data_IF_101172466757
#
_entry.id   IF_101172466757
#
_cell.length_a   1.000
_cell.length_b   1.000
_cell.length_c   1.000
_cell.angle_alpha   90.00
_cell.angle_beta   90.00
_cell.angle_gamma   90.00
#
_symmetry.space_group_name_H-M   'P 1'
#
loop_
_entity.id
_entity.type
_entity.pdbx_description
1 polymer ?
#
# COMPACT_ATOMS: atom_id res chain seq x y z
N UNK A 1 -16.67 12.30 18.61
CA UNK A 1 -15.93 12.71 17.68
C UNK A 1 -14.43 12.54 17.29
N UNK A 2 -13.87 12.07 18.57
CA UNK A 2 -12.43 11.21 18.75
C UNK A 2 -12.61 9.53 18.49
N UNK A 3 -13.59 9.51 19.23
CA UNK A 3 -14.41 7.75 19.09
C UNK A 3 -14.53 7.38 17.60
N UNK A 4 -15.02 8.33 16.66
CA UNK A 4 -15.30 8.34 15.31
C UNK A 4 -14.10 8.30 14.39
N UNK A 5 -12.92 8.49 14.43
CA UNK A 5 -12.22 8.80 13.96
C UNK A 5 -11.06 7.03 13.98
N UNK A 6 -11.15 7.07 15.16
CA UNK A 6 -10.44 5.39 15.97
C UNK A 6 -11.21 4.74 15.13
N UNK A 7 -12.12 4.67 14.90
CA UNK A 7 -13.17 3.21 14.96
C UNK A 7 -13.42 3.69 13.46
N UNK A 8 -13.05 4.61 12.72
CA UNK A 8 -12.49 4.40 10.99
C UNK A 8 -11.56 3.57 10.80
N UNK A 9 -10.27 4.56 11.75
CA UNK A 9 -9.01 3.58 11.64
C UNK A 9 -8.98 2.07 11.71
N UNK A 10 -9.74 1.62 12.89
CA UNK A 10 -9.95 0.04 13.06
C UNK A 10 -11.02 -1.05 11.84
N UNK A 11 -11.60 0.25 11.51
CA UNK A 11 -12.51 -0.03 9.72
C UNK A 11 -11.54 -0.67 8.92
N UNK A 12 -10.78 0.71 8.86
CA UNK A 12 -10.25 0.52 7.63
C UNK A 12 -8.81 -0.37 7.32
N UNK A 13 -8.09 -0.80 8.83
CA UNK A 13 -7.03 -1.77 9.00
C UNK A 13 -7.97 -3.09 8.91
N UNK A 14 -9.09 -3.19 9.79
CA UNK A 14 -9.64 -4.35 9.80
C UNK A 14 -10.37 -4.96 8.50
N UNK A 15 -10.74 -3.78 7.57
CA UNK A 15 -10.88 -4.86 6.19
C UNK A 15 -9.98 -4.72 5.06
N UNK A 16 -8.85 -4.13 5.49
CA UNK A 16 -7.62 -4.39 4.85
C UNK A 16 -7.15 -5.20 4.70
N UNK A 17 -6.85 -5.68 5.90
CA UNK A 17 -6.23 -7.42 6.45
C UNK A 17 -6.91 -8.14 5.73
N UNK A 18 -8.50 -8.09 6.15
CA UNK A 18 -9.12 -9.36 5.67
C UNK A 18 -9.37 -9.65 4.13
N UNK A 19 -9.07 -8.36 3.51
CA UNK A 19 -9.13 -8.52 1.74
C UNK A 19 -8.30 -8.59 1.72
N UNK A 20 -6.90 -8.57 2.50
CA UNK A 20 -5.05 -8.94 1.58
C UNK A 20 -5.24 -10.38 1.45
N UNK A 21 -6.23 -10.91 3.63
CA UNK A 21 -6.09 -12.70 3.14
C UNK A 21 -7.01 -13.23 2.45
N UNK A 22 -7.85 -12.61 2.51
CA UNK A 22 -8.96 -13.10 0.75
C UNK A 22 -7.70 -13.28 -0.41
N UNK A 23 -7.23 -12.07 -0.98
CA UNK A 23 -6.97 -11.98 -2.26
C UNK A 23 -5.39 -12.71 -2.02
N UNK A 24 -4.94 -13.08 -0.72
CA UNK A 24 -4.15 -13.99 -0.99
C UNK A 24 -4.06 -15.67 -1.08
N UNK A 25 -5.39 -15.81 -0.75
CA UNK A 25 -5.96 -16.70 -1.37
C UNK A 25 -6.10 -16.85 -3.05
N UNK A 26 -5.86 -16.25 -3.73
CA UNK A 26 -5.69 -16.16 -4.91
C UNK A 26 -4.68 -15.74 -5.89
N UNK A 27 -3.29 -16.04 -4.81
CA UNK A 27 -2.04 -15.33 -5.42
C UNK A 27 -1.74 -14.63 -5.74
N UNK A 28 -2.50 -12.91 -5.73
CA UNK A 28 -2.55 -11.62 -6.05
C UNK A 28 -1.92 -11.02 -5.12
N UNK A 29 -1.06 -10.16 -5.91
CA UNK A 29 -0.10 -9.39 -4.54
C UNK A 29 -0.53 -8.07 -3.79
N UNK A 30 -0.19 -8.47 -2.66
CA UNK A 30 -1.37 -7.75 -1.36
C UNK A 30 -1.62 -6.49 -1.93
N UNK A 31 -0.79 -5.47 -2.16
CA UNK A 31 -0.86 -4.13 -2.72
C UNK A 31 -2.26 -4.00 -3.50
N UNK A 32 -2.76 -4.69 -4.41
CA UNK A 32 -4.25 -4.61 -4.98
C UNK A 32 -5.18 -4.77 -4.30
N UNK A 33 -5.07 -5.40 -3.22
CA UNK A 33 -6.14 -5.98 -2.04
C UNK A 33 -6.63 -5.02 -1.25
N UNK A 34 -5.13 -3.82 -0.85
CA UNK A 34 -5.35 -2.35 -0.22
C UNK A 34 -5.99 -1.62 -0.92
N UNK A 35 -5.67 -1.62 -2.56
CA UNK A 35 -5.87 -0.35 -3.16
C UNK A 35 -7.47 -0.96 -3.28
N UNK A 36 -7.88 -2.62 -3.46
CA UNK A 36 -9.06 -2.68 -3.88
C UNK A 36 -10.56 -2.03 -2.86
N UNK A 37 -9.63 -2.47 -1.54
CA UNK A 37 -10.46 -2.55 -0.36
C UNK A 37 -10.88 -1.15 0.06
N UNK A 38 -9.64 -0.13 -0.37
CA UNK A 38 -10.03 1.21 -0.09
C UNK A 38 -10.75 1.54 -0.71
N UNK A 39 -10.93 1.56 -2.37
CA UNK A 39 -11.60 1.56 -3.39
C UNK A 39 -13.00 1.61 -3.57
N UNK A 40 -13.31 0.09 -2.58
CA UNK A 40 -14.69 -0.23 -2.11
C UNK A 40 -14.95 0.27 -0.70
N UNK A 41 -14.29 0.69 0.49
CA UNK A 41 -15.31 1.93 1.47
C UNK A 41 -14.96 3.24 1.15
N UNK A 42 -14.24 3.74 0.64
CA UNK A 42 -13.86 5.44 0.15
C UNK A 42 -15.12 5.47 -0.39
N UNK A 43 -15.49 6.97 -0.50
CA UNK A 43 -16.43 8.24 -1.00
C UNK A 43 -17.03 7.22 -2.98
N UNK A 44 -16.51 7.31 -3.44
CA UNK A 44 -16.61 6.35 -4.65
C UNK A 44 -17.27 4.99 -4.60
N UNK A 45 -17.44 4.47 -2.77
CA UNK A 45 -17.68 2.83 -2.81
C UNK A 45 -18.72 3.23 -1.81
N UNK A 46 -18.89 2.71 -0.60
CA UNK A 46 -20.04 2.11 0.45
C UNK A 46 -19.89 3.45 0.73
N UNK A 47 -19.04 4.34 1.04
CA UNK A 47 -19.27 5.97 1.96
C UNK A 47 -19.06 5.60 3.01
N UNK A 48 -18.31 4.50 3.59
CA UNK A 48 -18.49 4.69 5.17
C UNK A 48 -17.02 5.66 6.03
N UNK A 49 -16.80 6.52 5.14
CA UNK A 49 -15.87 7.54 5.83
C UNK A 49 -16.61 8.89 5.38
N UNK A 50 -16.17 9.37 6.70
CA UNK A 50 -17.01 10.70 6.65
C UNK A 50 -16.63 11.98 6.10
N UNK A 51 -14.55 11.80 6.31
CA UNK A 51 -13.80 12.97 5.91
C UNK A 51 -12.69 12.13 5.64
N UNK A 52 -12.77 12.85 4.20
CA UNK A 52 -10.99 11.65 3.68
C UNK A 52 -9.68 12.50 3.83
N UNK A 53 -10.28 13.74 4.49
CA UNK A 53 -9.07 14.62 4.15
C UNK A 53 -8.39 14.68 5.27
N UNK A 54 -9.19 14.22 6.81
CA UNK A 54 -8.40 13.80 8.33
C UNK A 54 -7.10 12.34 7.76
N UNK A 55 -7.39 11.77 6.32
CA UNK A 55 -6.54 10.31 6.29
C UNK A 55 -5.86 10.83 5.10
N UNK A 56 -5.51 12.05 4.84
CA UNK A 56 -4.79 12.34 3.72
C UNK A 56 -3.00 12.27 4.08
N UNK A 57 -2.92 12.70 5.23
CA UNK A 57 -1.51 12.93 5.77
C UNK A 57 -1.08 12.03 6.24
N UNK A 58 -1.90 11.17 7.05
CA UNK A 58 -1.17 10.00 7.27
C UNK A 58 -0.52 8.97 5.84
N UNK A 59 -2.08 9.21 4.94
CA UNK A 59 -1.64 7.89 3.44
C UNK A 59 -0.36 8.76 2.75
N UNK A 60 0.18 9.99 3.07
CA UNK A 60 0.90 10.45 2.13
C UNK A 60 2.44 10.35 3.23
N UNK A 61 2.31 10.35 4.17
CA UNK A 61 3.39 9.84 5.35
C UNK A 61 4.01 8.21 4.75
N UNK A 62 2.98 7.05 4.77
CA UNK A 62 2.77 6.59 4.91
C UNK A 62 3.39 5.94 3.61
N UNK A 63 3.15 6.54 2.14
CA UNK A 63 4.04 6.03 1.08
C UNK A 63 5.38 6.78 0.74
N UNK A 64 5.42 8.00 1.47
CA UNK A 64 6.56 8.39 1.47
C UNK A 64 7.66 7.81 2.11
N UNK A 65 7.48 6.24 3.41
CA UNK A 65 7.92 5.61 4.14
C UNK A 65 8.44 4.16 3.59
N UNK A 66 6.90 3.95 2.93
CA UNK A 66 6.84 2.75 1.62
C UNK A 66 8.10 3.33 0.88
N UNK A 67 8.37 4.17 -0.03
CA UNK A 67 9.04 5.08 -0.97
C UNK A 67 10.62 4.82 -0.43
N UNK A 68 10.95 5.14 0.53
CA UNK A 68 11.83 4.53 1.41
C UNK A 68 13.00 3.71 1.98
N UNK A 69 11.65 3.10 2.59
CA UNK A 69 12.13 1.63 2.61
C UNK A 69 12.46 0.69 1.06
N UNK A 70 11.32 0.86 0.40
CA UNK A 70 11.95 0.61 -1.02
C UNK A 70 13.60 1.02 -1.51
N UNK A 71 13.77 2.43 -1.47
CA UNK A 71 15.04 3.37 -1.69
C UNK A 71 16.31 2.18 -0.67
N UNK A 72 16.37 1.80 0.72
CA UNK A 72 17.08 1.23 1.61
C UNK A 72 17.01 -0.62 0.96
N UNK A 73 16.17 -0.79 0.47
CA UNK A 73 16.29 -2.39 -0.54
C UNK A 73 16.80 -2.37 -1.59
N UNK A 74 16.79 -0.89 -2.44
CA UNK A 74 17.24 -1.06 -3.26
C UNK A 74 18.80 -0.71 -3.87
N UNK A 75 19.52 -1.85 -3.59
CA UNK A 75 21.02 -1.59 -3.47
C UNK A 75 21.31 -1.14 -4.78
N UNK A 76 21.58 0.30 -4.91
CA UNK A 76 22.13 0.89 -6.08
C UNK A 76 23.30 0.18 -6.75
N UNK A 77 24.42 -0.43 -6.02
CA UNK A 77 25.37 -1.50 -7.20
C UNK A 77 24.63 -2.53 -7.63
N UNK A 78 23.56 -3.26 -6.89
CA UNK A 78 23.02 -4.27 -7.21
C UNK A 78 22.22 -4.16 -8.74
N UNK A 79 21.58 -2.86 -8.48
CA UNK A 79 20.74 -2.04 -9.82
C UNK A 79 21.77 -2.15 -11.28
N UNK A 80 22.71 -1.82 -10.73
CA UNK A 80 24.07 -1.60 -11.87
C UNK A 80 24.37 -2.87 -12.27
N UNK A 81 24.71 -3.77 -11.76
CA UNK A 81 25.42 -5.21 -11.93
C UNK A 81 23.87 -5.81 -13.32
N UNK A 82 22.72 -5.28 -12.83
CA UNK A 82 21.48 -6.32 -13.91
C UNK A 82 21.54 -5.16 -14.74
N UNK A 83 21.89 -4.08 -15.12
CA UNK A 83 21.66 -3.63 -16.28
C UNK A 83 23.45 -3.41 -17.13
N UNK A 84 24.08 -4.08 -16.47
CA UNK A 84 25.27 -4.75 -17.40
C UNK A 84 25.14 -6.39 -17.84
N UNK A 85 24.00 -6.54 -17.09
CA UNK A 85 23.54 -8.39 -17.21
C UNK A 85 23.28 -8.29 -18.73
N UNK A 86 21.92 -7.62 -18.93
CA UNK A 86 20.95 -7.50 -19.91
C UNK A 86 22.00 -7.50 -20.87
N UNK A 87 22.95 -6.38 -21.02
CA UNK A 87 23.65 -5.80 -22.52
C UNK A 87 24.19 -6.68 -23.58
N UNK A 88 24.49 -8.37 -22.66
CA UNK A 88 25.53 -9.03 -23.51
C UNK A 88 26.76 -9.12 -23.45
N UNK A 89 27.62 -9.15 -22.58
CA UNK A 89 29.17 -9.31 -22.70
C UNK A 89 29.72 -9.18 -21.39
N UNK A 90 30.64 -10.50 -21.03
CA UNK A 90 31.96 -10.56 -20.72
C UNK A 90 31.82 -10.28 -19.25
N UNK A 91 32.78 -11.42 -18.22
CA UNK A 91 33.15 -11.73 -17.00
C UNK A 91 32.38 -11.83 -15.96
#
# INVERSE_FOLDING_TARGET
>A
MSEDIFQQYLTIISLSLVGALLLRRLKMATIVAYILVGAAIGPSGLVLIGQPEQFSYIAEFGVVFLLFALGLEFSFKKMLTMRYADLGGVV
#
